data_IF_642728338817
#
_entry.id   IF_642728338817
#
_cell.length_a   1.000
_cell.length_b   1.000
_cell.length_c   1.000
_cell.angle_alpha   90.00
_cell.angle_beta   90.00
_cell.angle_gamma   90.00
#
_symmetry.space_group_name_H-M   'P 1'
#
loop_
_entity.id
_entity.type
_entity.pdbx_description
1 polymer ?
#
# COMPACT_ATOMS: atom_id res chain seq x y z
N UNK A 1 -22.92 22.02 75.03
CA UNK A 1 -21.98 22.19 74.13
C UNK A 1 -22.43 21.31 73.12
N UNK A 2 -22.57 21.38 72.31
CA UNK A 2 -23.31 20.43 71.04
C UNK A 2 -21.90 19.44 70.48
N UNK A 3 -23.13 18.24 70.65
CA UNK A 3 -22.93 16.93 69.58
C UNK A 3 -23.62 16.36 69.11
N UNK A 4 -22.94 16.62 67.54
CA UNK A 4 -23.57 16.10 66.59
C UNK A 4 -22.63 15.38 65.28
N UNK A 5 -22.59 14.17 65.49
CA UNK A 5 -22.83 13.12 64.66
C UNK A 5 -22.33 13.13 63.32
N UNK A 6 -21.60 12.11 63.28
CA UNK A 6 -21.61 11.52 61.71
C UNK A 6 -21.64 10.04 61.51
N UNK A 7 -22.20 9.57 60.36
CA UNK A 7 -22.48 8.03 60.61
C UNK A 7 -21.55 7.06 60.46
N UNK A 8 -21.62 5.99 60.64
CA UNK A 8 -20.81 4.89 60.23
C UNK A 8 -21.03 4.41 59.04
N UNK A 9 -20.76 4.45 57.67
CA UNK A 9 -20.72 3.73 56.56
C UNK A 9 -19.87 2.57 56.80
N UNK A 10 -20.24 1.43 56.65
CA UNK A 10 -20.06 0.09 55.91
C UNK A 10 -19.37 -0.22 54.80
N UNK A 11 -18.26 -0.79 55.08
CA UNK A 11 -17.51 -1.35 53.60
C UNK A 11 -18.15 -2.58 52.89
N UNK A 12 -18.39 -1.73 51.95
CA UNK A 12 -18.93 -2.97 50.86
C UNK A 12 -17.88 -3.31 50.00
N UNK A 13 -17.41 -4.18 49.65
CA UNK A 13 -16.33 -4.69 48.39
C UNK A 13 -16.30 -4.14 46.87
N UNK A 14 -15.39 -3.10 46.71
CA UNK A 14 -15.66 -3.17 45.35
C UNK A 14 -15.26 -4.02 44.45
N UNK A 15 -16.68 -4.13 43.41
CA UNK A 15 -16.30 -5.14 42.00
C UNK A 15 -15.69 -4.98 41.41
N UNK A 16 -14.58 -5.50 41.23
CA UNK A 16 -13.48 -5.94 40.26
C UNK A 16 -14.16 -6.23 38.70
N UNK A 17 -14.12 -4.67 38.25
CA UNK A 17 -14.67 -4.80 36.85
C UNK A 17 -13.94 -5.91 36.10
N UNK A 18 -14.78 -6.86 35.41
CA UNK A 18 -13.58 -7.64 34.72
C UNK A 18 -13.78 -6.96 33.35
N UNK A 19 -12.20 -6.29 32.74
CA UNK A 19 -11.97 -6.16 31.57
C UNK A 19 -12.11 -7.29 30.83
N UNK A 20 -13.53 -6.78 29.87
CA UNK A 20 -13.56 -7.77 29.07
C UNK A 20 -12.72 -8.12 27.90
N UNK A 21 -11.46 -8.57 27.65
CA UNK A 21 -10.95 -8.42 26.49
C UNK A 21 -11.16 -8.09 25.30
N UNK A 22 -10.74 -6.38 24.79
CA UNK A 22 -11.05 -5.92 22.97
C UNK A 22 -10.75 -7.39 22.38
N UNK A 23 -11.84 -7.91 21.57
CA UNK A 23 -11.21 -9.15 20.40
C UNK A 23 -10.89 -7.88 19.32
N UNK A 24 -9.29 -8.13 19.08
CA UNK A 24 -8.95 -7.31 18.15
C UNK A 24 -9.47 -7.59 16.82
N UNK A 25 -10.04 -6.72 16.10
CA UNK A 25 -11.37 -7.28 15.13
C UNK A 25 -10.08 -6.63 14.05
N UNK A 26 -9.34 -7.98 13.76
CA UNK A 26 -8.11 -7.73 12.75
C UNK A 26 -8.56 -7.06 11.38
N UNK A 27 -7.88 -6.38 10.95
CA UNK A 27 -8.26 -5.12 9.98
C UNK A 27 -8.25 -5.84 8.35
N UNK A 28 -9.06 -6.17 7.52
CA UNK A 28 -8.93 -6.59 6.24
C UNK A 28 -7.59 -5.90 5.64
N UNK A 29 -6.53 -7.02 5.54
CA UNK A 29 -5.51 -6.68 4.42
C UNK A 29 -5.62 -6.50 3.11
N UNK A 30 -5.10 -5.58 2.55
CA UNK A 30 -4.93 -5.80 1.17
C UNK A 30 -3.43 -6.16 0.31
N UNK A 31 -3.43 -7.01 -0.31
CA UNK A 31 -3.05 -8.37 -0.62
C UNK A 31 -2.78 -8.01 -2.83
N UNK A 32 -1.44 -8.57 -2.70
CA UNK A 32 -1.42 -9.30 -4.25
C UNK A 32 -1.91 -10.39 -4.00
N UNK A 33 -2.76 -11.01 -4.97
CA UNK A 33 -3.50 -12.27 -4.97
C UNK A 33 -3.01 -12.82 -5.72
N UNK A 34 -2.16 -13.42 -6.35
CA UNK A 34 -1.71 -14.14 -7.74
C UNK A 34 -1.17 -15.26 -7.13
N UNK A 35 -0.70 -15.55 -5.83
CA UNK A 35 0.06 -16.68 -5.17
C UNK A 35 -1.03 -17.28 -4.57
N UNK A 36 -2.35 -16.37 -4.22
CA UNK A 36 -3.41 -16.40 -3.20
C UNK A 36 -4.71 -16.76 -3.62
N UNK A 37 -4.77 -17.14 -4.88
CA UNK A 37 -6.14 -17.31 -5.19
C UNK A 37 -6.73 -18.89 -5.24
N UNK A 38 -5.94 -19.33 -4.46
CA UNK A 38 -6.41 -20.31 -3.76
C UNK A 38 -7.07 -20.75 -2.34
N UNK A 39 -7.11 -19.14 -2.12
CA UNK A 39 -7.70 -19.08 -0.68
C UNK A 39 -9.41 -19.36 -0.65
N UNK A 40 -9.59 -19.49 0.59
CA UNK A 40 -11.46 -19.57 0.75
C UNK A 40 -11.98 -18.31 0.85
N UNK A 41 -13.26 -18.21 -0.43
CA UNK A 41 -14.22 -16.98 -0.55
C UNK A 41 -13.51 -16.45 -2.07
N UNK A 42 -12.49 -17.28 -2.80
CA UNK A 42 -12.30 -16.39 -4.35
C UNK A 42 -13.61 -16.66 -4.98
N UNK A 43 -13.90 -18.59 -4.87
CA UNK A 43 -14.93 -19.02 -5.48
C UNK A 43 -16.22 -18.20 -5.43
N UNK A 44 -16.44 -17.89 -4.09
CA UNK A 44 -17.91 -17.08 -4.07
C UNK A 44 -17.91 -16.04 -4.86
N UNK A 45 -16.67 -15.10 -4.44
CA UNK A 45 -16.82 -13.47 -4.81
C UNK A 45 -16.70 -13.88 -6.47
N UNK A 46 -16.20 -14.85 -7.36
CA UNK A 46 -16.17 -14.70 -8.59
C UNK A 46 -17.31 -15.62 -9.37
N UNK A 47 -18.18 -16.44 -8.50
CA UNK A 47 -19.55 -17.42 -8.84
C UNK A 47 -20.41 -16.38 -9.86
N UNK A 48 -20.70 -14.86 -9.53
CA UNK A 48 -21.60 -14.15 -10.24
C UNK A 48 -21.06 -14.21 -11.80
N UNK A 49 -20.42 -13.68 -11.93
CA UNK A 49 -19.26 -13.79 -13.35
C UNK A 49 -18.97 -14.66 -14.23
N UNK A 50 -19.18 -15.91 -13.18
CA UNK A 50 -17.98 -16.88 -13.86
C UNK A 50 -19.03 -18.16 -14.34
N UNK A 51 -20.21 -18.18 -13.70
CA UNK A 51 -20.92 -19.34 -13.59
C UNK A 51 -21.57 -19.90 -14.78
N UNK A 52 -21.10 -19.15 -15.96
CA UNK A 52 -21.31 -19.83 -17.19
C UNK A 52 -20.22 -20.75 -18.16
N UNK A 53 -19.33 -20.46 -17.17
CA UNK A 53 -17.88 -21.35 -17.09
C UNK A 53 -17.61 -22.92 -16.90
N UNK A 54 -17.43 -23.92 -17.96
CA UNK A 54 -17.10 -25.11 -17.21
C UNK A 54 -16.07 -25.20 -16.63
N UNK A 55 -15.55 -26.19 -15.31
CA UNK A 55 -14.68 -25.93 -14.50
C UNK A 55 -13.06 -26.26 -15.01
N UNK A 56 -12.75 -26.16 -16.33
CA UNK A 56 -11.92 -26.75 -17.29
C UNK A 56 -11.58 -24.97 -17.65
N UNK A 57 -12.85 -23.99 -17.80
CA UNK A 57 -12.39 -23.26 -18.25
C UNK A 57 -12.16 -22.09 -17.31
N UNK A 58 -12.77 -22.50 -16.22
CA UNK A 58 -12.39 -21.79 -14.92
C UNK A 58 -10.91 -21.87 -14.18
N UNK A 59 -10.80 -22.94 -14.33
CA UNK A 59 -9.12 -23.90 -14.08
C UNK A 59 -8.29 -22.81 -15.02
N UNK A 60 -8.33 -22.79 -15.96
CA UNK A 60 -7.49 -21.90 -17.32
C UNK A 60 -7.56 -20.94 -16.84
N UNK A 61 -9.02 -19.63 -16.49
CA UNK A 61 -8.72 -18.52 -16.17
C UNK A 61 -8.00 -18.47 -15.27
N UNK A 62 -8.07 -18.74 -14.00
CA UNK A 62 -7.33 -18.78 -12.59
C UNK A 62 -6.10 -18.83 -12.91
N UNK A 63 -5.17 -19.89 -13.61
CA UNK A 63 -4.00 -20.39 -13.70
C UNK A 63 -3.64 -19.05 -15.27
N UNK A 64 -4.58 -18.69 -15.67
CA UNK A 64 -3.43 -17.30 -16.62
C UNK A 64 -3.23 -16.25 -15.47
N UNK A 65 -4.15 -15.97 -14.76
CA UNK A 65 -4.45 -15.03 -13.94
C UNK A 65 -3.21 -14.81 -12.60
N UNK A 66 -2.80 -16.55 -12.78
CA UNK A 66 -1.34 -16.52 -11.49
C UNK A 66 0.12 -16.26 -12.37
N UNK A 67 0.12 -16.68 -13.63
CA UNK A 67 1.28 -16.57 -14.15
C UNK A 67 1.20 -15.65 -15.09
N UNK A 68 0.66 -15.14 -16.05
CA UNK A 68 0.72 -14.01 -16.89
C UNK A 68 0.97 -12.43 -16.33
N UNK A 69 2.34 -11.83 -16.61
CA UNK A 69 2.25 -10.67 -16.16
C UNK A 69 1.32 -9.54 -16.71
N UNK A 70 0.66 -9.85 -17.79
CA UNK A 70 -0.52 -8.99 -17.67
C UNK A 70 -1.78 -9.00 -17.10
N UNK A 71 -1.83 -9.86 -16.32
CA UNK A 71 -2.83 -9.55 -15.43
C UNK A 71 -2.50 -9.83 -13.79
N UNK A 72 -3.08 -8.38 -13.23
CA UNK A 72 -3.08 -7.99 -12.02
C UNK A 72 -4.20 -8.46 -10.90
N UNK A 73 -3.68 -8.95 -9.80
CA UNK A 73 -5.11 -9.71 -9.34
C UNK A 73 -4.66 -8.85 -7.47
N UNK A 74 -5.80 -7.98 -7.23
CA UNK A 74 -5.98 -7.48 -5.49
C UNK A 74 -6.63 -8.10 -4.78
N UNK A 75 -6.89 -7.99 -3.70
CA UNK A 75 -7.92 -8.52 -2.76
C UNK A 75 -8.02 -7.86 -0.85
N UNK A 76 -8.85 -7.84 -0.49
CA UNK A 76 -8.91 -7.96 0.69
C UNK A 76 -9.02 -9.33 1.23
N UNK A 77 -7.98 -9.59 2.70
CA UNK A 77 -8.38 -10.81 3.40
C UNK A 77 -8.54 -10.73 5.02
N UNK A 78 -9.23 -10.80 5.13
CA UNK A 78 -9.34 -10.94 6.88
C UNK A 78 -9.89 -12.36 7.20
N UNK A 79 -8.98 -13.25 8.40
CA UNK A 79 -9.43 -14.29 9.21
C UNK A 79 -8.93 -15.67 8.20
N UNK A 80 -7.97 -15.19 7.23
CA UNK A 80 -7.41 -16.10 5.77
C UNK A 80 -8.45 -16.29 4.95
N UNK A 81 -9.56 -16.10 4.79
CA UNK A 81 -10.60 -15.79 3.50
C UNK A 81 -10.45 -14.26 2.92
N UNK A 82 -10.80 -14.19 1.51
CA UNK A 82 -11.02 -13.42 1.03
C UNK A 82 -12.33 -12.53 1.06
N UNK A 83 -12.31 -11.41 1.03
CA UNK A 83 -13.55 -11.02 1.37
C UNK A 83 -13.87 -9.72 0.55
N UNK A 84 -13.15 -9.37 -0.58
CA UNK A 84 -13.14 -8.59 -2.00
C UNK A 84 -11.91 -9.01 -2.94
N UNK A 85 -12.35 -8.97 -3.94
CA UNK A 85 -11.27 -9.40 -5.35
C UNK A 85 -11.40 -7.88 -6.65
N UNK A 86 -10.52 -7.76 -6.80
CA UNK A 86 -10.48 -6.78 -8.27
C UNK A 86 -9.14 -7.56 -8.72
N UNK A 87 -9.64 -7.73 -10.36
CA UNK A 87 -8.79 -8.55 -11.61
C UNK A 87 -8.94 -7.50 -12.98
N UNK A 88 -7.65 -7.16 -12.90
CA UNK A 88 -7.52 -6.11 -13.92
C UNK A 88 -6.50 -6.63 -15.02
N UNK A 89 -6.51 -6.60 -16.55
CA UNK A 89 -6.01 -6.56 -17.48
C UNK A 89 -5.19 -5.17 -17.62
N UNK A 90 -3.61 -5.61 -17.82
CA UNK A 90 -2.90 -4.59 -18.03
C UNK A 90 -1.81 -4.68 -19.30
N UNK A 91 -2.27 -4.25 -20.54
CA UNK A 91 -1.60 -4.71 -21.77
C UNK A 91 -0.40 -3.41 -22.03
N UNK A 92 -0.44 -2.66 -21.49
CA UNK A 92 0.62 -1.25 -21.31
C UNK A 92 0.85 -0.79 -20.02
N UNK A 93 2.04 -0.68 -19.44
CA UNK A 93 2.25 0.07 -17.78
C UNK A 93 1.63 1.29 -17.93
N UNK A 94 1.15 0.74 -16.73
CA UNK A 94 0.26 2.17 -16.30
C UNK A 94 -1.29 2.31 -17.37
N UNK A 95 -1.73 1.65 -17.99
CA UNK A 95 -2.69 1.59 -18.20
C UNK A 95 -3.33 0.26 -18.32
N UNK A 96 -4.60 -0.09 -17.20
CA UNK A 96 -5.87 -0.90 -17.17
C UNK A 96 -7.13 -1.47 -17.02
N UNK A 97 -7.31 -1.92 -17.51
CA UNK A 97 -8.81 -2.88 -17.87
C UNK A 97 -9.53 -3.52 -16.37
N UNK A 98 -10.35 -2.78 -15.64
CA UNK A 98 -11.37 -4.13 -14.73
C UNK A 98 -11.74 -4.70 -15.17
N UNK A 99 -11.50 -6.30 -14.77
CA UNK A 99 -12.43 -7.24 -15.41
C UNK A 99 -13.25 -7.68 -14.24
N UNK A 100 -13.10 -7.58 -13.69
CA UNK A 100 -13.85 -8.04 -11.80
C UNK A 100 -13.78 -7.48 -10.85
N UNK A 101 -14.55 -6.63 -10.29
CA UNK A 101 -14.43 -6.18 -8.75
C UNK A 101 -15.68 -6.72 -7.92
N UNK A 102 -15.38 -7.69 -7.08
CA UNK A 102 -16.76 -7.66 -6.54
C UNK A 102 -16.22 -7.99 -4.89
N UNK A 103 -16.92 -7.81 -4.05
CA UNK A 103 -16.59 -7.44 -2.14
C UNK A 103 -17.82 -8.51 -2.11
N UNK A 104 -17.91 -9.40 -0.69
CA UNK A 104 -18.34 -10.28 -0.28
C UNK A 104 -19.96 -9.63 0.80
N UNK A 105 -20.77 -9.48 0.39
CA UNK A 105 -22.07 -8.97 0.63
C UNK A 105 -22.19 -8.30 2.27
N UNK A 106 -21.36 -8.92 3.09
CA UNK A 106 -21.53 -9.01 4.45
C UNK A 106 -20.63 -7.87 4.75
N UNK A 107 -19.83 -7.19 4.09
CA UNK A 107 -18.41 -6.43 4.16
C UNK A 107 -18.83 -5.64 2.82
N UNK A 108 -20.25 -5.07 2.12
CA UNK A 108 -20.49 -4.24 1.10
C UNK A 108 -20.96 -2.68 2.15
N UNK A 109 -20.70 -1.96 1.21
CA UNK A 109 -21.54 -0.79 2.02
C UNK A 109 -20.09 -0.23 3.22
N UNK A 110 -19.53 -0.18 3.56
CA UNK A 110 -18.56 -0.26 4.37
C UNK A 110 -16.89 0.53 3.37
N UNK A 111 -17.32 0.32 1.77
CA UNK A 111 -16.18 1.85 1.41
C UNK A 111 -15.09 0.24 0.71
N UNK A 112 -14.99 -0.78 0.95
CA UNK A 112 -14.01 -2.08 0.26
C UNK A 112 -13.46 -1.90 -0.92
N UNK A 113 -15.32 -1.91 -1.57
CA UNK A 113 -14.55 -1.84 -3.08
C UNK A 113 -14.41 -0.04 -3.51
N UNK A 114 -14.47 0.53 -3.10
CA UNK A 114 -13.69 2.18 -3.53
C UNK A 114 -12.20 1.70 -3.01
N UNK A 115 -11.34 1.32 -1.93
CA UNK A 115 -10.38 0.70 -1.48
C UNK A 115 -9.60 -0.30 -2.37
N UNK A 116 -10.11 -1.29 -2.70
CA UNK A 116 -9.65 -2.03 -3.14
C UNK A 116 -9.52 -1.28 -4.85
N UNK A 117 -10.06 -0.06 -5.88
CA UNK A 117 -9.63 0.12 -7.00
C UNK A 117 -8.70 1.29 -6.51
N UNK A 118 -8.83 1.99 -5.24
CA UNK A 118 -7.93 3.17 -4.97
C UNK A 118 -6.45 2.29 -5.13
N UNK A 119 -6.40 1.51 -4.15
CA UNK A 119 -4.92 0.76 -3.35
C UNK A 119 -5.01 -0.20 -4.87
N UNK A 120 -4.91 -0.77 -5.47
CA UNK A 120 -4.85 -0.98 -6.87
C UNK A 120 -3.73 -0.23 -7.82
N UNK A 121 -4.83 0.76 -7.57
CA UNK A 121 -4.45 2.04 -8.63
C UNK A 121 -3.33 2.85 -8.27
N UNK A 122 -3.10 2.85 -7.26
CA UNK A 122 -1.76 3.36 -6.64
C UNK A 122 -0.72 2.55 -6.49
N UNK A 123 -0.51 0.92 -6.20
CA UNK A 123 0.25 0.37 -6.06
C UNK A 123 1.06 -0.41 -7.65
N UNK A 124 -0.03 -0.53 -8.57
CA UNK A 124 0.56 -0.26 -9.90
C UNK A 124 0.84 1.19 -10.85
N UNK A 125 0.75 2.38 -9.89
CA UNK A 125 1.27 3.35 -10.75
C UNK A 125 0.40 4.04 -11.51
N UNK A 126 -1.05 3.56 -11.58
CA UNK A 126 -1.55 3.75 -12.96
C UNK A 126 -1.88 5.33 -13.31
N UNK A 127 -1.76 5.10 -14.99
CA UNK A 127 -2.60 6.75 -15.30
C UNK A 127 -3.62 6.71 -15.79
N UNK A 128 -4.12 5.39 -15.94
CA UNK A 128 -5.38 5.12 -16.65
C UNK A 128 -6.04 3.82 -16.20
N UNK A 129 -6.96 3.59 -15.62
CA UNK A 129 -8.07 2.54 -15.26
C UNK A 129 -9.60 2.66 -16.14
N UNK A 130 -9.97 1.72 -17.00
CA UNK A 130 -11.18 1.55 -17.90
C UNK A 130 -11.76 0.29 -16.97
N UNK A 131 -13.18 0.49 -16.68
CA UNK A 131 -14.49 -0.30 -16.60
C UNK A 131 -15.32 0.14 -17.43
N UNK A 132 -16.02 -1.33 -17.43
CA UNK A 132 -17.37 -1.60 -18.50
C UNK A 132 -18.52 -1.90 -17.18
N UNK A 133 -19.47 -1.61 -17.35
CA UNK A 133 -20.66 -1.28 -16.33
C UNK A 133 -22.21 -1.39 -17.23
N UNK A 134 -22.46 -2.16 -16.07
CA UNK A 134 -24.11 -1.83 -17.04
C UNK A 134 -24.64 -0.64 -16.07
N UNK A 135 -26.07 -0.21 -16.50
CA UNK A 135 -26.37 1.17 -15.40
C UNK A 135 -26.70 1.38 -14.04
N UNK A 136 -27.25 -0.01 -13.70
CA UNK A 136 -27.31 -0.39 -12.12
C UNK A 136 -25.98 -0.14 -10.97
N UNK A 137 -24.95 -0.24 -12.04
CA UNK A 137 -23.48 -0.10 -11.16
C UNK A 137 -22.62 1.11 -11.12
N UNK A 138 -23.18 1.95 -11.77
CA UNK A 138 -22.30 3.55 -12.42
C UNK A 138 -22.39 4.30 -11.20
N UNK A 139 -23.49 4.64 -10.23
CA UNK A 139 -23.17 4.81 -8.73
C UNK A 139 -21.97 4.34 -8.30
N UNK A 140 -21.82 3.39 -8.26
CA UNK A 140 -20.07 2.81 -7.72
C UNK A 140 -18.99 3.01 -8.89
N UNK A 141 -18.87 3.62 -9.71
CA UNK A 141 -17.84 3.90 -10.72
C UNK A 141 -17.52 5.73 -10.33
N UNK A 142 -19.19 6.30 -10.41
CA UNK A 142 -19.09 8.01 -10.44
C UNK A 142 -18.32 8.13 -9.13
N UNK A 143 -19.06 7.97 -7.96
CA UNK A 143 -18.68 8.19 -6.54
C UNK A 143 -16.89 8.36 -6.60
N UNK A 144 -16.47 6.82 -7.30
CA UNK A 144 -14.64 7.10 -7.17
C UNK A 144 -14.28 8.06 -8.29
N UNK A 145 -14.73 8.52 -9.37
CA UNK A 145 -14.27 10.02 -10.15
C UNK A 145 -14.04 9.24 -11.26
N UNK A 146 -14.61 8.24 -11.76
CA UNK A 146 -14.68 7.76 -13.04
C UNK A 146 -15.92 8.32 -13.80
N UNK A 147 -15.35 8.58 -15.23
CA UNK A 147 -15.97 9.43 -16.11
C UNK A 147 -16.61 8.97 -17.23
N UNK A 148 -17.94 8.68 -17.11
CA UNK A 148 -18.24 7.74 -19.05
C UNK A 148 -18.36 8.63 -19.84
N UNK A 149 -17.70 7.77 -21.03
CA UNK A 149 -17.02 7.68 -21.99
C UNK A 149 -17.27 7.02 -23.05
N UNK A 150 -18.31 6.13 -23.13
CA UNK A 150 -18.86 5.65 -24.45
C UNK A 150 -20.27 4.83 -23.47
N UNK A 151 -21.16 4.93 -24.19
CA UNK A 151 -22.39 3.90 -23.94
C UNK A 151 -22.70 3.26 -25.34
N UNK A 152 -23.15 1.67 -25.31
CA UNK A 152 -23.72 0.99 -26.64
C UNK A 152 -24.70 -0.15 -26.22
N UNK A 153 -25.12 -0.03 -26.96
CA UNK A 153 -26.77 -1.39 -27.11
C UNK A 153 -25.67 -2.44 -27.30
N UNK A 154 -26.12 -3.32 -26.45
CA UNK A 154 -25.92 -4.96 -26.42
C UNK A 154 -26.42 -5.40 -27.35
N UNK A 155 -26.35 -6.68 -27.90
CA UNK A 155 -27.16 -7.49 -28.62
C UNK A 155 -28.55 -7.94 -27.94
N UNK A 156 -28.64 -8.28 -26.57
CA UNK A 156 -29.57 -8.50 -25.86
C UNK A 156 -30.46 -7.35 -25.26
N UNK A 157 -30.06 -6.18 -26.08
CA UNK A 157 -30.98 -4.61 -25.73
C UNK A 157 -30.40 -4.08 -24.28
N UNK A 158 -29.44 -4.28 -23.25
CA UNK A 158 -28.82 -3.88 -22.53
C UNK A 158 -27.81 -2.95 -22.64
N UNK A 159 -28.11 -1.95 -22.22
CA UNK A 159 -27.23 -0.81 -22.27
C UNK A 159 -25.65 -0.80 -21.43
N UNK A 160 -24.74 -0.76 -21.96
CA UNK A 160 -22.96 -0.82 -21.88
C UNK A 160 -22.67 0.24 -21.73
N UNK A 161 -21.76 0.81 -20.09
CA UNK A 161 -21.38 1.87 -20.70
C UNK A 161 -19.76 1.59 -20.25
N UNK A 162 -18.69 2.69 -20.93
CA UNK A 162 -17.19 2.20 -20.56
C UNK A 162 -17.13 3.47 -19.98
N UNK A 163 -16.25 3.41 -18.38
CA UNK A 163 -16.07 4.32 -17.82
C UNK A 163 -14.50 4.56 -17.47
N UNK A 164 -14.29 5.48 -17.21
CA UNK A 164 -12.64 5.73 -17.39
C UNK A 164 -12.35 6.32 -16.24
N UNK A 165 -11.11 6.35 -15.48
CA UNK A 165 -10.76 6.75 -14.24
C UNK A 165 -9.43 7.40 -14.58
N UNK A 166 -8.75 8.71 -14.37
CA UNK A 166 -7.47 9.15 -14.82
C UNK A 166 -6.63 9.57 -13.36
N UNK A 167 -5.46 9.51 -13.92
CA UNK A 167 -4.81 9.87 -12.21
C UNK A 167 -5.36 11.09 -11.73
N UNK A 168 -5.38 11.93 -12.80
CA UNK A 168 -5.52 13.54 -12.30
C UNK A 168 -6.95 13.43 -11.72
N UNK A 169 -8.21 12.82 -12.14
CA UNK A 169 -9.71 12.71 -11.43
C UNK A 169 -9.76 11.92 -10.17
N UNK A 170 -8.84 10.57 -10.47
CA UNK A 170 -8.65 10.11 -8.49
C UNK A 170 -8.20 11.31 -7.89
N UNK A 171 -6.80 11.75 -8.08
CA UNK A 171 -6.05 12.16 -7.04
C UNK A 171 -6.50 13.93 -6.76
N UNK A 172 -7.05 14.07 -7.60
CA UNK A 172 -7.82 15.78 -7.21
C UNK A 172 -9.46 14.82 -6.27
N UNK A 173 -9.73 13.95 -5.84
CA UNK A 173 -10.19 13.71 -4.72
C UNK A 173 -9.98 13.37 -3.56
N UNK A 174 -8.66 13.83 -3.29
CA UNK A 174 -7.68 13.13 -2.49
C UNK A 174 -7.24 14.52 -1.65
N UNK A 175 -6.88 14.42 -0.58
CA UNK A 175 -5.54 14.88 0.32
C UNK A 175 -3.91 14.44 -0.29
N UNK A 176 -3.53 15.22 0.04
CA UNK A 176 -1.85 14.72 -0.49
C UNK A 176 -0.98 15.19 0.86
N UNK A 177 -0.38 14.06 0.90
CA UNK A 177 0.88 14.40 2.04
C UNK A 177 2.18 13.85 1.76
N UNK A 178 3.01 14.51 1.81
CA UNK A 178 4.33 14.14 1.21
C UNK A 178 5.60 13.90 2.47
N UNK A 179 6.55 12.93 1.86
CA UNK A 179 7.50 12.40 2.42
C UNK A 179 8.66 12.15 1.47
N UNK A 180 10.03 12.62 2.07
CA UNK A 180 11.07 12.10 1.42
C UNK A 180 12.35 11.35 2.43
N UNK A 181 12.89 10.53 1.55
CA UNK A 181 14.08 9.97 2.01
C UNK A 181 14.93 9.40 1.21
N UNK A 182 15.80 8.88 1.24
CA UNK A 182 16.78 7.80 -0.07
C UNK A 182 17.13 6.46 0.65
N UNK A 183 17.87 5.48 -0.70
CA UNK A 183 18.75 4.33 0.01
C UNK A 183 19.94 5.05 0.29
N UNK A 184 20.31 5.21 1.14
CA UNK A 184 21.58 5.42 1.40
C UNK A 184 22.35 4.31 1.69
N UNK A 185 23.50 4.51 1.28
CA UNK A 185 24.90 3.35 0.96
C UNK A 185 26.08 4.19 1.30
N UNK A 186 27.06 3.56 1.35
CA UNK A 186 28.51 3.30 1.73
C UNK A 186 29.52 2.20 1.68
N UNK A 187 30.58 2.15 0.78
CA UNK A 187 31.24 1.02 0.44
C UNK A 187 32.21 1.25 1.31
N UNK A 188 32.74 -0.20 1.98
CA UNK A 188 33.65 -0.27 2.43
C UNK A 188 34.37 -1.82 2.23
N UNK A 189 35.74 -2.52 1.82
CA UNK A 189 36.42 -3.20 1.42
C UNK A 189 35.76 -3.81 0.18
N UNK A 190 35.07 -3.05 -0.74
CA UNK A 190 34.01 -4.03 -1.74
C UNK A 190 32.77 -4.26 -1.50
N UNK A 191 32.44 -3.93 -0.81
CA UNK A 191 31.08 -3.97 -0.19
C UNK A 191 30.28 -3.08 0.25
N UNK A 192 29.19 -2.77 -0.40
CA UNK A 192 28.07 -2.17 -0.10
C UNK A 192 27.25 -2.48 0.85
N UNK A 193 27.14 -1.58 1.61
CA UNK A 193 26.46 -1.47 3.21
C UNK A 193 25.27 -0.33 3.14
N UNK A 194 24.03 -0.88 3.62
CA UNK A 194 22.77 -0.10 3.19
C UNK A 194 22.13 0.46 4.73
N UNK A 195 21.76 1.40 5.00
CA UNK A 195 21.16 2.55 6.35
C UNK A 195 19.61 1.86 5.88
N UNK A 196 19.21 1.40 7.66
CA UNK A 196 17.92 0.75 7.34
C UNK A 196 17.35 1.83 9.35
N UNK A 197 16.07 1.90 9.17
CA UNK A 197 15.82 2.57 10.75
C UNK A 197 14.20 1.91 11.00
N UNK A 198 14.24 0.80 12.28
CA UNK A 198 12.95 0.06 12.58
C UNK A 198 12.37 1.29 13.09
N UNK A 199 10.87 1.24 12.66
CA UNK A 199 10.12 2.21 13.97
C UNK A 199 9.79 1.82 15.09
N UNK A 200 9.08 2.33 16.38
CA UNK A 200 8.92 1.46 17.29
C UNK A 200 7.41 0.42 17.30
N UNK A 201 6.96 0.87 15.66
CA UNK A 201 5.94 0.02 15.47
C UNK A 201 6.36 -1.26 15.08
N UNK A 202 7.57 -1.49 14.96
CA UNK A 202 8.22 -2.59 13.98
C UNK A 202 8.64 -2.40 13.00
N UNK A 203 7.78 -1.94 11.75
CA UNK A 203 7.73 -2.26 10.80
C UNK A 203 9.40 -1.55 10.48
N UNK A 204 10.48 -2.17 9.17
CA UNK A 204 11.90 -1.35 8.76
C UNK A 204 11.70 -0.80 7.63
N UNK A 205 11.71 0.17 7.47
CA UNK A 205 12.14 0.84 5.95
C UNK A 205 13.52 1.98 6.00
N UNK A 206 13.07 2.08 4.68
CA UNK A 206 14.48 3.22 4.49
C UNK A 206 14.07 4.58 5.06
N UNK A 207 15.42 5.39 5.89
CA UNK A 207 14.89 6.63 5.95
C UNK A 207 14.34 7.76 5.77
N UNK A 208 13.84 8.42 5.83
CA UNK A 208 12.60 9.23 5.20
C UNK A 208 11.66 10.33 6.49
N UNK A 209 11.36 10.95 6.50
CA UNK A 209 10.26 11.68 7.04
C UNK A 209 9.05 12.76 6.28
N UNK A 210 8.36 13.78 6.80
CA UNK A 210 7.67 14.48 5.80
C UNK A 210 8.41 15.74 5.15
N UNK A 211 7.78 16.38 4.26
CA UNK A 211 8.06 17.81 3.88
C UNK A 211 7.79 18.37 4.32
N UNK A 212 8.37 19.39 5.08
CA UNK A 212 8.27 20.87 5.50
C UNK A 212 7.87 21.60 4.67
N UNK A 213 7.22 23.15 5.36
CA UNK A 213 7.18 24.10 4.68
C UNK A 213 8.42 24.82 4.35
N UNK A 214 8.56 25.13 3.21
CA UNK A 214 9.68 25.70 2.38
C UNK A 214 10.92 24.76 2.04
N UNK A 215 10.93 23.30 2.78
CA UNK A 215 11.95 22.72 1.99
C UNK A 215 12.08 21.85 0.71
N UNK A 216 12.54 21.38 -0.08
CA UNK A 216 13.25 20.41 -0.74
C UNK A 216 12.73 19.18 -0.47
N UNK A 217 12.66 18.40 -1.86
CA UNK A 217 12.14 17.40 -1.01
C UNK A 217 13.78 15.97 -0.85
N UNK A 218 15.03 17.15 -1.34
CA UNK A 218 16.29 16.52 -1.34
C UNK A 218 17.08 16.88 0.39
N UNK A 219 16.03 18.28 0.12
CA UNK A 219 16.80 18.59 1.80
C UNK A 219 15.80 18.46 2.99
N UNK A 220 14.67 17.93 2.66
CA UNK A 220 13.76 16.85 3.57
C UNK A 220 14.34 15.68 3.61
N UNK A 221 15.03 15.21 2.63
CA UNK A 221 15.94 13.67 2.61
C UNK A 221 16.91 13.87 3.59
N UNK A 222 17.87 14.33 3.50
CA UNK A 222 18.83 14.84 3.76
C UNK A 222 18.78 15.45 5.42
N UNK A 223 17.77 16.04 5.87
CA UNK A 223 17.17 16.25 7.50
C UNK A 223 17.06 14.74 8.09
N UNK A 224 16.22 14.22 7.27
CA UNK A 224 15.54 12.75 8.02
C UNK A 224 16.42 11.73 8.37
N UNK A 225 17.32 11.85 6.93
CA UNK A 225 18.89 10.71 7.31
C UNK A 225 19.40 10.98 8.83
N UNK A 226 19.73 12.65 8.64
CA UNK A 226 20.12 13.32 10.01
C UNK A 226 19.66 13.04 11.61
N UNK A 227 18.40 13.34 11.39
CA UNK A 227 17.61 13.17 12.12
C UNK A 227 17.56 11.46 12.98
N UNK A 228 17.31 10.51 11.78
CA UNK A 228 17.37 9.25 12.17
C UNK A 228 18.65 8.11 12.49
N UNK A 229 19.48 8.77 11.41
CA UNK A 229 20.65 8.30 11.58
C UNK A 229 21.78 8.23 12.46
N UNK A 230 22.22 9.78 12.54
CA UNK A 230 22.98 10.76 12.85
C UNK A 230 24.25 10.98 11.63
N UNK A 231 23.44 10.48 10.33
CA UNK A 231 24.61 10.56 9.23
C UNK A 231 24.62 11.66 8.88
N UNK A 232 25.49 12.37 8.15
CA UNK A 232 25.49 13.54 7.13
C UNK A 232 25.59 13.14 5.44
N UNK A 233 24.82 12.95 4.99
CA UNK A 233 24.64 12.42 3.84
C UNK A 233 24.89 13.18 2.33
N UNK A 234 25.39 12.69 1.40
CA UNK A 234 25.00 13.77 0.15
C UNK A 234 24.31 12.69 -0.74
N UNK A 235 23.07 13.50 -1.92
CA UNK A 235 22.16 13.24 -2.97
C UNK A 235 23.25 12.60 -4.06
N UNK A 236 22.92 11.71 -5.08
CA UNK A 236 23.77 10.60 -5.78
C UNK A 236 22.38 11.18 -6.93
N UNK A 237 22.63 12.48 -8.37
CA UNK A 237 21.55 12.26 -8.92
C UNK A 237 21.84 11.29 -10.11
N UNK A 238 20.02 11.07 -10.51
CA UNK A 238 20.01 9.91 -11.73
C UNK A 238 19.32 8.92 -11.38
N UNK A 239 18.96 8.95 -9.85
CA UNK A 239 18.20 8.05 -9.33
C UNK A 239 17.31 8.33 -8.16
N UNK A 240 15.49 8.04 -8.92
CA UNK A 240 14.20 8.38 -7.93
C UNK A 240 13.51 6.96 -7.75
N UNK A 241 12.71 7.10 -6.55
CA UNK A 241 11.82 6.00 -6.64
C UNK A 241 10.59 6.79 -6.08
N UNK A 242 9.73 6.73 -6.86
CA UNK A 242 8.16 7.19 -5.75
C UNK A 242 7.01 5.97 -5.56
N UNK A 243 6.43 6.43 -4.28
CA UNK A 243 5.57 5.20 -3.64
C UNK A 243 3.90 5.74 -3.25
N UNK A 244 3.03 5.20 -3.47
CA UNK A 244 1.77 6.37 -3.20
C UNK A 244 1.00 5.56 -3.00
N UNK A 245 0.66 5.64 -1.64
CA UNK A 245 -0.34 4.82 -0.67
C UNK A 245 -1.72 5.66 -0.10
N UNK A 246 -3.12 5.07 -0.78
CA UNK A 246 -4.11 5.67 0.11
C UNK A 246 -3.75 5.35 1.97
N UNK A 247 -3.86 6.27 2.81
CA UNK A 247 -4.31 6.45 3.89
C UNK A 247 -5.50 6.73 4.83
N UNK A 248 -6.30 5.92 5.19
CA UNK A 248 -7.45 6.54 5.93
C UNK A 248 -8.88 6.70 4.75
N UNK A 249 -9.40 7.67 5.26
CA UNK A 249 -10.75 7.96 4.25
C UNK A 249 -10.14 9.81 3.51
N UNK A 250 -9.35 9.29 2.33
CA UNK A 250 -9.39 10.76 1.64
C UNK A 250 -7.72 11.32 1.73
N UNK A 251 -7.04 10.74 2.27
CA UNK A 251 -5.66 10.95 2.08
C UNK A 251 -4.78 10.29 1.09
N UNK A 252 -4.17 11.12 0.06
CA UNK A 252 -2.83 9.90 -0.64
C UNK A 252 -1.82 10.45 0.12
N UNK A 253 -0.81 9.55 0.64
CA UNK A 253 0.67 9.48 1.13
C UNK A 253 1.52 9.48 0.25
N UNK A 254 2.67 10.11 -0.29
CA UNK A 254 3.63 10.01 -1.51
C UNK A 254 4.78 9.95 -0.49
N UNK A 255 5.70 9.00 -1.14
CA UNK A 255 7.21 8.83 -0.91
C UNK A 255 7.99 8.57 -1.54
N UNK A 256 8.73 10.00 -1.88
CA UNK A 256 9.40 10.10 -2.72
C UNK A 256 11.57 9.61 -1.92
N UNK A 257 11.99 8.73 -2.81
CA UNK A 257 13.30 8.31 -2.55
C UNK A 257 14.25 8.82 -3.35
N UNK A 258 15.75 9.21 -2.70
CA UNK A 258 16.60 10.11 -3.76
C UNK A 258 17.45 8.51 -3.53
N UNK A 259 18.85 8.17 -4.03
CA UNK A 259 20.11 7.61 -3.57
C UNK A 259 20.80 8.43 -2.76
N UNK A 260 21.68 8.11 -2.16
CA UNK A 260 22.57 9.17 -1.13
C UNK A 260 23.47 8.14 -0.61
N UNK A 261 24.89 8.92 -0.16
CA UNK A 261 26.06 8.07 0.05
C UNK A 261 26.68 8.85 1.11
N UNK A 262 27.29 8.00 1.84
CA UNK A 262 27.77 8.66 3.25
C UNK A 262 29.38 7.96 3.29
N UNK A 263 30.09 8.46 3.94
CA UNK A 263 31.62 7.92 4.44
C UNK A 263 31.20 7.24 5.55
N UNK A 264 31.78 5.36 5.32
CA UNK A 264 31.52 4.57 6.30
C UNK A 264 31.76 4.80 7.48
N UNK A 265 33.83 5.57 7.75
CA UNK A 265 33.74 5.84 8.64
C UNK A 265 32.51 6.74 10.06
N UNK A 266 31.52 7.37 9.58
CA UNK A 266 30.31 7.69 10.41
C UNK A 266 29.93 7.17 11.01
N UNK A 267 30.49 6.55 11.81
CA UNK A 267 29.05 6.29 13.15
C UNK A 267 27.74 6.14 12.43
N UNK A 268 26.72 4.92 12.85
CA UNK A 268 25.73 5.25 13.07
C UNK A 268 25.07 5.47 14.54
N UNK A 269 23.59 6.90 14.70
CA UNK A 269 23.36 6.50 16.01
C UNK A 269 21.55 6.74 15.53
N UNK A 270 20.92 6.06 16.47
CA UNK A 270 19.41 6.03 16.32
C UNK A 270 19.03 7.64 16.68
N UNK A 271 18.18 8.09 15.91
CA UNK A 271 17.00 8.95 15.91
C UNK A 271 16.07 8.33 17.25
N UNK A 272 15.08 9.52 18.19
CA UNK A 272 14.60 9.28 19.30
C UNK A 272 13.08 8.39 19.02
N UNK A 273 12.34 8.04 17.50
CA UNK A 273 11.80 7.43 17.24
C UNK A 273 12.01 5.88 16.53
N UNK A 274 13.35 5.54 16.41
CA UNK A 274 13.99 4.93 15.24
C UNK A 274 15.04 4.24 15.78
N UNK A 275 14.85 3.20 15.77
CA UNK A 275 16.45 2.01 15.38
C UNK A 275 17.15 1.65 13.94
N UNK A 276 18.23 2.52 14.13
CA UNK A 276 19.11 2.53 12.46
C UNK A 276 20.00 1.40 12.75
N UNK A 277 20.50 0.67 11.11
CA UNK A 277 20.91 -0.21 10.93
C UNK A 277 22.15 -0.23 9.57
N UNK A 278 22.92 -0.47 9.66
CA UNK A 278 24.00 -0.59 8.54
C UNK A 278 24.26 -2.09 8.24
N UNK A 279 23.65 -2.83 7.18
CA UNK A 279 23.71 -3.81 6.73
C UNK A 279 23.73 -4.01 4.89
N UNK A 280 24.80 -5.32 4.73
CA UNK A 280 24.70 -5.85 3.79
C UNK A 280 23.60 -5.80 3.10
N UNK A 281 23.34 -5.75 1.73
CA UNK A 281 22.44 -5.78 0.22
C UNK A 281 21.18 -7.06 0.94
N UNK A 282 21.95 -7.91 0.74
CA UNK A 282 21.01 -8.86 1.00
C UNK A 282 19.85 -9.98 2.38
N UNK A 283 20.76 -8.77 3.10
CA UNK A 283 20.76 -8.59 5.05
C UNK A 283 19.62 -6.97 4.95
N UNK A 284 20.12 -6.33 4.38
CA UNK A 284 18.51 -5.04 4.28
C UNK A 284 17.34 -5.71 3.24
N UNK A 285 17.47 -6.13 2.20
CA UNK A 285 16.87 -6.64 1.53
C UNK A 285 15.90 -7.49 2.27
N UNK A 286 15.82 -8.00 3.23
CA UNK A 286 14.82 -9.41 4.08
C UNK A 286 14.58 -8.70 4.88
N UNK A 287 14.83 -7.70 6.06
CA UNK A 287 14.85 -7.09 6.93
C UNK A 287 13.48 -5.95 6.53
N UNK A 288 13.48 -5.25 5.27
CA UNK A 288 12.66 -4.37 5.17
C UNK A 288 11.21 -5.16 5.23
N UNK A 289 10.13 -4.52 5.86
CA UNK A 289 8.82 -4.55 6.24
C UNK A 289 8.16 -4.85 4.44
N UNK A 290 8.10 -3.61 3.91
CA UNK A 290 7.10 -3.24 2.68
C UNK A 290 7.66 -3.51 1.56
N UNK A 291 7.06 -4.84 0.67
CA UNK A 291 7.70 -5.35 -0.59
C UNK A 291 8.01 -4.21 -1.62
N UNK A 292 7.23 -3.29 -1.78
CA UNK A 292 7.40 -1.66 -2.50
C UNK A 292 8.89 -0.93 -2.40
N UNK A 293 9.10 -1.06 -1.11
CA UNK A 293 10.49 -0.55 -0.33
C UNK A 293 11.54 -1.17 -1.02
N UNK A 294 10.87 -2.82 -0.80
CA UNK A 294 12.43 -3.62 -1.22
C UNK A 294 12.86 -3.62 -2.58
N UNK A 295 11.63 -3.32 -3.60
CA UNK A 295 11.65 -2.71 -5.30
C UNK A 295 12.56 -1.65 -5.12
N UNK A 296 12.51 -0.52 -4.50
CA UNK A 296 13.21 0.51 -4.46
C UNK A 296 14.61 0.61 -4.44
N UNK A 297 15.12 -0.37 -3.00
CA UNK A 297 16.34 -1.15 -2.83
C UNK A 297 17.04 -1.62 -3.89
N UNK A 298 16.29 -2.61 -4.29
CA UNK A 298 16.61 -3.34 -5.55
C UNK A 298 17.31 -2.61 -7.00
N UNK A 299 16.39 -1.39 -7.49
CA UNK A 299 15.96 -0.66 -8.49
C UNK A 299 17.78 0.46 -7.97
N UNK A 300 17.91 0.96 -7.27
CA UNK A 300 18.69 1.18 -6.35
C UNK A 300 20.68 0.56 -6.68
N UNK A 301 20.21 -0.52 -6.64
CA UNK A 301 21.48 -1.25 -6.44
C UNK A 301 21.54 -1.66 -7.93
N UNK A 302 20.98 -1.73 -8.43
CA UNK A 302 20.82 -1.95 -9.55
C UNK A 302 21.29 -0.85 -11.02
N UNK A 303 21.03 0.46 -10.39
CA UNK A 303 21.57 1.79 -11.07
C UNK A 303 23.17 1.82 -10.64
N UNK A 304 23.43 1.34 -9.27
CA UNK A 304 24.73 1.54 -9.00
C UNK A 304 25.71 0.51 -10.01
N UNK A 305 25.39 -0.90 -9.89
CA UNK A 305 26.03 -1.83 -10.26
C UNK A 305 26.11 -1.50 -12.26
N UNK A 306 25.13 -0.44 -12.72
CA UNK A 306 25.25 0.29 -14.00
C UNK A 306 26.14 0.90 -14.03
N UNK A 307 26.54 2.18 -12.97
CA UNK A 307 27.09 2.84 -13.11
C UNK A 307 28.71 2.79 -12.80
N UNK A 308 29.39 1.65 -11.54
CA UNK A 308 30.61 1.56 -11.64
C UNK A 308 31.22 0.13 -12.65
N UNK A 309 30.48 -0.15 -13.71
CA UNK A 309 31.02 -0.52 -14.72
C UNK A 309 31.40 0.17 -16.04
N UNK A 310 31.13 1.10 -15.74
CA UNK A 310 32.10 2.51 -17.07
C UNK A 310 33.32 3.22 -16.38
#
# INVERSE_FOLDING_TARGET
>A
MSHANYPQHSQEPFAKSQVTPSIHRSRPMFVNMKSRLHLPGVADLLAPCTQHLTANQYKRMVSAWQSMEIYQVFGFVQYGRVIGILTMEEKTPGIARVLTVAVNPNYQRRGLGRRLVVEAFCSLGLFELTAMSLGDNLGFYTTLGFQIRKQELTAIGQVMYTCVLSKQALYANYKHEYSAGAVLYCEQKGERLYVLVTEQSGNTGLPKGHVEEGETETQTALREIYEETGITAKIIPGFGGEIVYPQGRGMLKHFTYFLATFDCAQGIASGDDVQAHILPYNQAYRKLSFSDVRVILKEAEQFLNQNDSR
#
